data_IF_085696729068
#
_entry.id   IF_085696729068
#
_cell.length_a   1.000
_cell.length_b   1.000
_cell.length_c   1.000
_cell.angle_alpha   90.00
_cell.angle_beta   90.00
_cell.angle_gamma   90.00
#
_symmetry.space_group_name_H-M   'P 1'
#
loop_
_entity.id
_entity.type
_entity.pdbx_description
1 polymer ?
#
# COMPACT_ATOMS: atom_id res chain seq x y z
N UNK A 1 19.41 -4.32 -38.19
CA UNK A 1 20.26 -4.61 -36.70
C UNK A 1 18.46 -5.10 -35.82
N UNK A 2 19.02 -6.07 -35.03
CA UNK A 2 17.94 -6.10 -33.77
C UNK A 2 18.49 -5.22 -32.69
N UNK A 3 16.94 -4.95 -32.47
CA UNK A 3 17.43 -4.07 -31.50
C UNK A 3 16.38 -5.04 -29.82
N UNK A 4 17.57 -5.65 -29.65
CA UNK A 4 17.52 -6.35 -28.33
C UNK A 4 17.26 -5.72 -27.44
N UNK A 5 15.89 -5.82 -26.55
CA UNK A 5 15.38 -5.12 -25.89
C UNK A 5 15.46 -5.71 -24.45
N UNK A 6 16.48 -5.19 -23.71
CA UNK A 6 16.72 -5.27 -22.44
C UNK A 6 15.73 -5.80 -21.54
N UNK A 7 15.10 -6.85 -21.35
CA UNK A 7 14.22 -7.11 -20.44
C UNK A 7 15.39 -7.01 -19.30
N UNK A 8 14.77 -6.17 -18.63
CA UNK A 8 14.89 -6.11 -16.73
C UNK A 8 14.20 -6.19 -16.19
N UNK A 9 14.57 -7.41 -15.81
CA UNK A 9 14.10 -8.30 -14.65
C UNK A 9 13.95 -7.55 -13.55
N UNK A 10 12.95 -6.76 -13.09
CA UNK A 10 12.61 -6.32 -11.85
C UNK A 10 12.75 -6.67 -10.50
N UNK A 11 13.71 -6.97 -10.05
CA UNK A 11 14.32 -7.25 -9.34
C UNK A 11 14.25 -6.64 -7.97
N UNK A 12 13.48 -7.04 -7.19
CA UNK A 12 13.03 -6.46 -5.94
C UNK A 12 11.85 -5.51 -5.60
N UNK A 13 10.84 -5.73 -5.90
CA UNK A 13 9.93 -4.68 -5.38
C UNK A 13 9.90 -4.33 -3.84
N UNK A 14 10.10 -3.28 -3.03
CA UNK A 14 10.09 -3.02 -1.63
C UNK A 14 9.15 -2.42 -1.16
N UNK A 15 8.08 -2.61 -0.18
CA UNK A 15 6.84 -2.17 0.39
C UNK A 15 7.77 -2.12 1.67
N UNK A 16 7.14 -0.65 2.13
CA UNK A 16 7.20 -0.04 3.56
C UNK A 16 6.52 0.80 4.12
N UNK A 17 6.11 1.19 5.27
CA UNK A 17 5.10 1.35 5.61
C UNK A 17 5.57 2.44 6.75
N UNK A 18 4.66 3.33 7.12
CA UNK A 18 4.93 3.81 8.60
C UNK A 18 3.60 4.69 9.14
N UNK A 19 3.01 5.67 9.94
CA UNK A 19 2.19 6.24 10.24
C UNK A 19 1.51 7.50 9.20
N UNK A 20 0.53 7.75 9.25
CA UNK A 20 0.69 8.37 8.26
C UNK A 20 0.73 10.11 9.28
N UNK A 21 1.34 10.85 8.02
CA UNK A 21 2.15 11.98 8.86
C UNK A 21 3.37 11.77 9.63
N UNK A 22 3.60 10.52 9.63
CA UNK A 22 4.69 10.67 10.47
C UNK A 22 6.05 11.31 9.58
N UNK A 23 7.26 11.67 10.74
CA UNK A 23 8.60 12.23 9.45
C UNK A 23 9.79 11.44 9.70
N UNK A 24 9.14 10.08 10.99
CA UNK A 24 10.58 8.99 10.86
C UNK A 24 10.54 8.12 10.01
N UNK A 25 11.17 7.13 9.85
CA UNK A 25 11.57 6.16 9.09
C UNK A 25 10.53 4.97 8.63
N UNK A 26 10.43 4.89 7.46
CA UNK A 26 9.65 3.59 6.80
C UNK A 26 10.61 1.93 7.34
N UNK A 27 9.21 1.41 8.09
CA UNK A 27 9.15 0.19 8.27
C UNK A 27 9.41 -0.69 6.73
N UNK A 28 10.09 -1.74 6.79
CA UNK A 28 10.00 -2.70 5.58
C UNK A 28 9.13 -3.61 5.68
N UNK A 29 7.90 -4.07 4.57
CA UNK A 29 7.27 -5.06 5.08
C UNK A 29 8.27 -6.65 5.04
N UNK A 30 8.04 -6.83 6.04
CA UNK A 30 8.60 -8.73 6.07
C UNK A 30 7.82 -9.43 5.07
N UNK A 31 8.34 -10.78 4.82
CA UNK A 31 7.98 -11.39 4.01
C UNK A 31 8.60 -11.94 2.69
N UNK A 32 7.30 -12.20 1.76
CA UNK A 32 7.56 -12.02 0.42
C UNK A 32 6.42 -11.61 -0.53
N UNK A 33 6.26 -10.62 -1.32
CA UNK A 33 5.10 -10.40 -1.59
C UNK A 33 5.30 -11.11 -3.19
N UNK A 34 4.40 -11.41 -3.49
CA UNK A 34 3.81 -11.68 -5.22
C UNK A 34 2.78 -11.62 -5.82
N UNK A 35 2.29 -11.14 -7.17
CA UNK A 35 1.66 -10.58 -7.99
C UNK A 35 1.27 -9.31 -7.58
N UNK A 36 1.93 -8.61 -7.51
CA UNK A 36 1.92 -7.16 -7.02
C UNK A 36 1.73 -6.23 -8.27
N UNK A 37 0.30 -5.44 -8.33
CA UNK A 37 0.18 -4.63 -9.42
C UNK A 37 -0.53 -3.58 -8.83
N UNK A 38 -0.39 -2.31 -9.60
CA UNK A 38 -0.34 -1.00 -9.16
C UNK A 38 -1.47 -0.64 -10.15
N UNK A 39 -3.04 -0.40 -9.87
CA UNK A 39 -3.66 0.16 -10.95
C UNK A 39 -4.60 1.45 -10.24
N UNK A 40 -4.72 2.22 -11.48
CA UNK A 40 -5.62 4.04 -10.72
C UNK A 40 -6.70 4.10 -12.69
N UNK A 41 -8.16 3.92 -11.99
CA UNK A 41 -8.77 3.75 -13.30
C UNK A 41 -8.74 5.46 -13.78
N UNK A 42 -9.21 5.49 -14.74
CA UNK A 42 -9.49 6.95 -15.51
C UNK A 42 -10.25 7.58 -14.65
N UNK A 43 -10.10 9.03 -14.39
CA UNK A 43 -11.02 9.75 -13.46
C UNK A 43 -12.50 10.04 -14.00
N UNK A 44 -13.54 10.06 -13.11
CA UNK A 44 -15.00 9.67 -13.84
C UNK A 44 -15.10 11.77 -14.08
N UNK A 45 -15.87 11.98 -15.07
CA UNK A 45 -16.15 13.18 -16.23
C UNK A 45 -17.53 13.80 -15.46
N UNK A 46 -18.20 14.61 -14.81
CA UNK A 46 -19.45 15.05 -14.59
C UNK A 46 -18.95 16.59 -15.51
N UNK A 47 -19.86 16.39 -16.62
CA UNK A 47 -20.90 18.03 -17.02
C UNK A 47 -21.74 18.74 -16.74
N UNK A 48 -21.47 20.03 -16.64
CA UNK A 48 -22.95 20.76 -16.35
C UNK A 48 -22.97 21.62 -17.55
N UNK A 49 -24.34 21.02 -18.17
CA UNK A 49 -24.58 21.48 -19.48
C UNK A 49 -25.46 23.07 -19.49
N UNK A 50 -25.01 23.79 -20.08
CA UNK A 50 -26.33 24.92 -20.27
C UNK A 50 -26.95 25.03 -21.43
N UNK A 51 -28.22 25.29 -21.32
CA UNK A 51 -29.18 24.73 -22.68
C UNK A 51 -28.95 26.27 -23.29
N UNK A 52 -27.98 26.68 -23.64
CA UNK A 52 -27.47 28.03 -24.46
C UNK A 52 -26.30 27.89 -24.66
N UNK A 53 -25.24 26.94 -24.90
CA UNK A 53 -24.21 26.59 -25.14
C UNK A 53 -23.92 24.99 -25.84
N UNK A 54 -23.56 25.20 -27.15
CA UNK A 54 -23.13 23.54 -27.60
C UNK A 54 -21.79 22.42 -26.90
N UNK A 55 -21.58 23.22 -25.66
CA UNK A 55 -20.44 22.64 -25.13
C UNK A 55 -20.92 22.74 -23.29
N UNK A 56 -20.17 21.89 -22.72
CA UNK A 56 -20.39 21.78 -21.26
C UNK A 56 -19.57 23.31 -20.82
N UNK A 57 -20.42 23.71 -19.92
CA UNK A 57 -20.14 25.01 -19.14
C UNK A 57 -18.97 24.81 -18.58
N UNK A 58 -18.94 23.18 -17.31
CA UNK A 58 -18.20 23.26 -16.97
C UNK A 58 -18.28 21.60 -16.49
N UNK A 59 -16.54 21.28 -16.21
CA UNK A 59 -16.04 19.82 -16.30
C UNK A 59 -15.82 19.29 -15.17
N UNK A 60 -15.96 18.43 -14.23
CA UNK A 60 -15.85 17.90 -12.93
C UNK A 60 -15.05 16.60 -13.18
N UNK A 61 -13.84 16.35 -12.77
CA UNK A 61 -12.97 14.91 -12.97
C UNK A 61 -13.05 14.61 -11.34
N UNK A 62 -13.61 13.54 -10.78
CA UNK A 62 -13.54 12.87 -9.88
C UNK A 62 -11.82 12.14 -10.00
N UNK A 63 -11.00 12.16 -8.94
CA UNK A 63 -9.97 11.21 -8.77
C UNK A 63 -10.10 10.02 -8.29
N UNK A 64 -9.29 9.41 -9.36
CA UNK A 64 -9.99 7.54 -9.03
C UNK A 64 -8.77 7.30 -7.62
N UNK A 65 -8.95 6.40 -6.36
CA UNK A 65 -7.88 5.96 -5.83
C UNK A 65 -6.93 5.17 -6.66
N UNK A 66 -5.58 4.83 -6.26
CA UNK A 66 -4.58 3.94 -6.89
C UNK A 66 -4.51 3.25 -5.75
N UNK A 67 -4.77 1.81 -6.68
CA UNK A 67 -5.35 0.55 -6.01
C UNK A 67 -3.76 -0.35 -5.89
N UNK A 68 -3.57 -0.90 -4.97
CA UNK A 68 -2.04 -2.07 -4.78
C UNK A 68 -2.51 -3.05 -4.45
N UNK A 69 -2.43 -4.12 -5.04
CA UNK A 69 -3.20 -5.50 -5.07
C UNK A 69 -1.80 -6.21 -5.14
N UNK A 70 -1.51 -7.13 -4.02
CA UNK A 70 -0.48 -8.03 -3.58
C UNK A 70 -1.13 -9.87 -2.68
N UNK A 71 -0.22 -10.30 -2.54
CA UNK A 71 -0.09 -11.78 -1.88
C UNK A 71 1.00 -11.60 -1.30
N UNK A 72 0.53 -11.70 0.22
CA UNK A 72 1.42 -11.68 1.48
C UNK A 72 2.00 -12.91 2.08
N UNK A 73 3.14 -13.57 2.06
CA UNK A 73 3.62 -14.28 2.51
C UNK A 73 5.12 -14.58 3.49
N UNK A 74 4.66 -15.65 3.60
CA UNK A 74 5.99 -15.74 4.85
C UNK A 74 6.25 -14.40 6.06
N UNK A 75 5.33 -14.02 6.73
CA UNK A 75 5.08 -12.61 7.07
C UNK A 75 5.09 -12.99 8.75
N UNK A 76 5.51 -12.12 9.31
CA UNK A 76 5.45 -12.19 10.83
C UNK A 76 4.36 -11.70 11.31
N UNK A 77 3.88 -12.76 12.72
CA UNK A 77 2.70 -12.78 13.57
C UNK A 77 2.34 -11.31 14.11
N UNK A 78 3.68 -10.67 14.69
CA UNK A 78 4.14 -9.49 15.50
C UNK A 78 3.59 -8.31 14.23
N UNK A 79 3.76 -8.59 12.98
CA UNK A 79 3.29 -7.69 11.63
C UNK A 79 1.94 -7.92 11.86
N UNK A 80 1.63 -9.24 11.35
CA UNK A 80 -0.15 -9.16 11.30
C UNK A 80 -0.91 -8.01 12.02
N UNK A 81 -0.15 -8.37 13.79
CA UNK A 81 -0.78 -7.26 14.75
C UNK A 81 -0.40 -6.32 14.09
N UNK A 82 0.87 -5.48 14.00
CA UNK A 82 0.70 -4.40 13.58
C UNK A 82 0.17 -3.42 12.45
N UNK A 83 -0.09 -4.58 11.60
CA UNK A 83 -1.03 -4.01 9.87
C UNK A 83 -2.51 -4.34 9.74
N UNK A 84 -2.86 -5.32 10.28
CA UNK A 84 -4.67 -5.91 10.68
C UNK A 84 -5.30 -5.45 12.19
N UNK A 85 -4.04 -5.37 13.02
CA UNK A 85 -5.00 -5.38 14.56
C UNK A 85 -5.03 -6.81 14.77
N UNK A 86 -6.06 -6.62 16.05
CA UNK A 86 -6.34 -7.68 16.72
C UNK A 86 -5.34 -7.38 18.31
N UNK A 87 -4.68 -9.28 18.45
CA UNK A 87 -3.71 -9.38 19.47
C UNK A 87 -2.70 -10.35 19.05
N UNK A 88 -1.42 -10.16 19.69
CA UNK A 88 -0.54 -10.85 19.28
C UNK A 88 0.01 -11.12 21.26
N UNK A 89 0.65 -12.24 20.71
CA UNK A 89 0.56 -13.06 21.92
C UNK A 89 2.48 -13.81 21.83
N UNK A 90 3.51 -13.23 22.51
CA UNK A 90 4.63 -14.03 22.22
C UNK A 90 4.90 -14.95 22.38
N UNK A 91 5.88 -15.87 21.90
CA UNK A 91 6.23 -17.32 22.13
C UNK A 91 7.09 -17.20 24.03
N UNK A 92 6.75 -17.98 25.09
CA UNK A 92 6.95 -17.74 26.70
C UNK A 92 7.31 -19.39 26.51
N UNK A 93 8.43 -19.78 27.09
CA UNK A 93 8.98 -20.69 28.38
C UNK A 93 8.87 -20.33 29.57
N UNK A 94 7.71 -20.81 30.57
CA UNK A 94 8.71 -20.55 31.82
C UNK A 94 8.17 -22.18 32.57
N UNK A 95 9.29 -22.50 33.17
CA UNK A 95 9.12 -24.15 33.85
C UNK A 95 8.98 -24.95 32.90
N UNK A 96 8.06 -26.06 32.88
CA UNK A 96 8.24 -26.95 31.85
C UNK A 96 6.46 -26.43 30.61
N UNK A 97 6.35 -24.88 31.33
CA UNK A 97 4.94 -25.13 30.49
C UNK A 97 5.01 -23.86 29.05
N UNK A 98 5.23 -24.44 28.10
CA UNK A 98 5.59 -23.75 26.42
C UNK A 98 4.19 -22.65 26.29
N UNK A 99 4.76 -21.45 25.79
CA UNK A 99 3.64 -21.11 25.00
C UNK A 99 3.97 -20.48 23.67
N UNK A 100 2.99 -21.04 22.80
CA UNK A 100 3.57 -20.92 21.25
C UNK A 100 3.15 -19.31 20.72
N UNK A 101 4.36 -18.68 20.24
CA UNK A 101 3.81 -17.19 19.48
C UNK A 101 2.14 -17.52 18.42
N UNK A 102 1.60 -16.70 18.70
CA UNK A 102 -0.03 -16.62 18.21
C UNK A 102 -0.47 -15.22 18.15
N UNK A 103 -1.07 -14.95 16.96
CA UNK A 103 -1.43 -13.64 16.29
C UNK A 103 -3.67 -14.07 16.52
N UNK A 104 -4.01 -13.38 17.18
CA UNK A 104 -5.80 -13.57 16.95
C UNK A 104 -6.41 -12.25 16.06
N UNK A 105 -6.43 -12.75 15.09
CA UNK A 105 -7.51 -11.82 14.38
C UNK A 105 -8.40 -10.92 14.61
N UNK A 106 -8.58 -9.75 15.19
CA UNK A 106 -9.74 -9.12 15.38
C UNK A 106 -11.28 -9.60 14.73
N UNK A 107 -12.37 -9.11 15.72
CA UNK A 107 -13.56 -9.42 15.82
C UNK A 107 -14.47 -8.97 14.45
N UNK A 108 -14.04 -7.66 14.08
CA UNK A 108 -14.43 -6.64 12.85
C UNK A 108 -12.97 -6.32 12.03
N UNK A 109 -13.00 -6.21 10.96
CA UNK A 109 -11.99 -5.57 10.11
C UNK A 109 -12.01 -4.52 10.03
N UNK A 110 -11.22 -3.50 10.89
CA UNK A 110 -10.85 -1.90 10.79
C UNK A 110 -9.78 -1.95 9.50
N UNK A 111 -10.02 -1.19 8.46
CA UNK A 111 -9.03 -0.60 8.04
C UNK A 111 -8.08 -0.05 8.55
N UNK A 112 -6.42 -0.49 8.30
CA UNK A 112 -5.60 0.46 9.58
C UNK A 112 -4.71 1.38 8.41
N UNK A 113 -5.00 2.44 8.50
CA UNK A 113 -4.34 3.20 7.54
C UNK A 113 -2.90 3.60 7.88
N UNK A 114 -2.28 3.82 6.59
CA UNK A 114 -0.58 3.95 6.85
C UNK A 114 -0.25 4.93 5.78
N UNK A 115 1.06 5.15 5.76
CA UNK A 115 1.88 5.78 4.51
C UNK A 115 2.77 4.73 4.01
N UNK A 116 2.12 4.60 2.91
CA UNK A 116 3.14 3.31 1.73
C UNK A 116 3.85 3.77 1.28
N UNK A 117 5.12 3.66 1.20
CA UNK A 117 6.46 3.43 -0.02
C UNK A 117 6.71 2.36 -0.68
N UNK A 118 6.66 2.54 -1.84
CA UNK A 118 6.88 1.16 -2.68
C UNK A 118 7.78 1.80 -3.58
N UNK A 119 9.05 1.01 -3.70
CA UNK A 119 10.22 1.28 -4.33
C UNK A 119 10.75 -0.33 -5.40
N UNK A 120 10.48 0.43 -6.71
CA UNK A 120 10.70 -0.61 -7.56
C UNK A 120 12.49 -0.33 -8.25
N UNK A 121 12.96 -1.17 -7.66
CA UNK A 121 14.59 -1.55 -7.75
C UNK A 121 15.64 -0.67 -7.24
N UNK A 122 16.44 -0.98 -7.62
CA UNK A 122 17.61 0.07 -7.31
C UNK A 122 18.07 1.29 -8.54
N UNK A 123 18.11 2.64 -8.08
CA UNK A 123 18.16 3.40 -8.99
C UNK A 123 17.00 3.94 -10.19
N UNK A 124 15.41 3.32 -9.73
CA UNK A 124 14.43 3.62 -10.00
C UNK A 124 13.14 4.81 -9.10
N UNK A 125 12.15 4.61 -9.56
CA UNK A 125 11.35 5.72 -8.86
C UNK A 125 10.75 4.74 -7.50
N UNK A 126 10.25 5.86 -6.78
CA UNK A 126 9.18 5.28 -5.84
C UNK A 126 8.12 6.16 -6.09
N UNK A 127 7.10 5.36 -5.40
CA UNK A 127 5.93 5.59 -5.42
C UNK A 127 5.56 5.66 -4.04
N UNK A 128 5.09 6.92 -3.43
CA UNK A 128 4.52 7.26 -1.58
C UNK A 128 2.62 7.51 -2.16
N UNK A 129 2.29 6.70 -1.22
CA UNK A 129 0.65 6.63 -1.08
C UNK A 129 0.91 7.32 0.20
N UNK A 130 0.53 8.93 0.45
CA UNK A 130 0.34 9.32 1.80
C UNK A 130 -0.78 9.30 2.98
N UNK A 131 -1.58 8.45 2.67
CA UNK A 131 -2.41 7.42 3.31
C UNK A 131 -2.98 6.51 2.35
N UNK A 132 -3.18 5.48 2.86
CA UNK A 132 -3.31 4.17 2.00
C UNK A 132 -4.05 3.05 3.44
N UNK A 133 -5.02 2.99 3.09
CA UNK A 133 -5.85 1.96 3.84
C UNK A 133 -5.69 0.42 3.07
N UNK A 134 -5.21 -0.18 4.26
CA UNK A 134 -5.20 -1.72 3.80
C UNK A 134 -5.77 -3.02 4.02
N UNK A 135 -6.22 -3.82 3.13
CA UNK A 135 -7.55 -4.54 3.68
C UNK A 135 -6.85 -6.15 3.17
N UNK A 136 -6.90 -7.02 3.72
CA UNK A 136 -6.39 -8.31 3.99
C UNK A 136 -7.05 -9.58 4.39
N UNK A 137 -6.98 -10.50 3.18
CA UNK A 137 -8.14 -11.70 3.24
C UNK A 137 -7.13 -12.91 3.90
N UNK A 138 -7.30 -14.15 4.50
CA UNK A 138 -6.47 -15.00 4.37
C UNK A 138 -7.28 -16.31 3.63
N UNK A 139 -5.82 -16.57 2.54
CA UNK A 139 -6.28 -17.58 2.03
C UNK A 139 -5.43 -18.56 2.08
N UNK A 140 -5.73 -19.86 1.88
CA UNK A 140 -5.02 -20.88 1.50
C UNK A 140 -4.54 -21.06 0.07
N UNK A 141 -3.17 -21.68 -0.06
CA UNK A 141 -2.23 -21.74 -1.49
C UNK A 141 -2.81 -23.47 -1.99
N UNK A 142 -2.82 -23.55 -2.95
CA UNK A 142 -3.10 -25.03 -3.69
C UNK A 142 -2.27 -25.72 -3.06
N UNK A 143 -0.66 -25.17 -2.47
CA UNK A 143 0.20 -26.05 -1.60
C UNK A 143 0.23 -25.92 -0.09
N UNK A 144 -0.95 -25.69 0.21
CA UNK A 144 -1.46 -25.70 1.85
C UNK A 144 -1.06 -24.48 2.78
N UNK A 145 -0.02 -23.50 1.95
CA UNK A 145 0.19 -22.22 3.24
C UNK A 145 -0.66 -21.45 2.93
N UNK A 146 -0.87 -20.59 3.77
CA UNK A 146 -1.94 -19.75 4.51
C UNK A 146 -1.27 -18.57 4.10
N UNK A 147 -1.38 -17.42 3.04
CA UNK A 147 -1.22 -16.54 2.74
C UNK A 147 -2.55 -15.05 2.59
N UNK A 148 -1.64 -14.01 2.70
CA UNK A 148 -3.02 -12.99 2.77
C UNK A 148 -2.83 -12.35 1.29
N UNK A 149 -4.43 -12.07 0.69
CA UNK A 149 -4.43 -11.27 -0.54
C UNK A 149 -4.54 -10.33 0.18
N UNK A 150 -3.75 -8.79 -0.15
CA UNK A 150 -3.82 -7.51 0.55
C UNK A 150 -4.50 -6.66 -1.04
N UNK A 151 -5.04 -5.81 -0.48
CA UNK A 151 -5.20 -4.81 -0.95
C UNK A 151 -5.37 -3.20 -0.24
N UNK A 152 -4.03 -2.47 -0.85
CA UNK A 152 -3.88 -1.03 -0.33
C UNK A 152 -4.44 0.17 -1.08
N UNK A 153 -5.76 0.83 -1.11
CA UNK A 153 -6.10 1.77 -1.52
C UNK A 153 -6.02 3.28 -0.93
N UNK A 154 -5.42 3.85 -2.06
CA UNK A 154 -4.86 5.35 -1.69
C UNK A 154 -6.30 6.11 -1.24
N UNK A 155 -5.84 6.74 0.12
CA UNK A 155 -6.79 8.16 0.45
C UNK A 155 -6.20 9.40 0.28
N UNK A 156 -7.33 10.09 0.27
CA UNK A 156 -6.49 11.82 0.14
C UNK A 156 -6.14 12.08 1.72
N UNK A 157 -5.27 12.65 1.65
CA UNK A 157 -4.58 13.09 2.73
C UNK A 157 -4.23 14.73 2.65
N UNK A 158 -4.26 15.20 3.77
CA UNK A 158 -4.20 16.63 4.14
C UNK A 158 -3.46 17.06 4.43
N UNK A 159 -2.51 17.73 3.81
CA UNK A 159 -1.14 17.93 4.09
C UNK A 159 -1.26 19.51 4.81
N UNK A 160 -1.95 19.93 4.33
CA UNK A 160 -2.19 22.08 5.04
C UNK A 160 -2.69 21.59 6.30
N UNK A 161 -3.67 23.01 6.65
CA UNK A 161 -4.23 23.04 7.60
C UNK A 161 -5.68 23.28 7.52
N UNK A 162 -6.84 23.13 8.45
CA UNK A 162 -8.11 23.56 7.87
C UNK A 162 -8.55 24.62 7.17
N UNK A 163 -8.39 25.87 7.71
CA UNK A 163 -7.91 26.90 7.03
C UNK A 163 -7.29 26.68 5.31
N UNK A 164 -6.10 26.24 5.38
CA UNK A 164 -5.63 25.83 3.73
C UNK A 164 -5.40 24.59 3.67
N UNK A 165 -6.39 24.05 3.21
CA UNK A 165 -6.23 22.46 3.00
C UNK A 165 -5.17 22.18 1.45
N UNK A 166 -4.41 21.67 1.83
CA UNK A 166 -3.66 20.64 0.09
C UNK A 166 -3.71 19.50 0.50
N UNK A 167 -4.29 18.71 -0.14
CA UNK A 167 -4.93 17.43 -0.07
C UNK A 167 -4.01 16.69 -1.37
N UNK A 168 -3.08 15.63 -1.13
CA UNK A 168 -2.48 15.01 -1.32
C UNK A 168 -2.54 13.27 -1.45
N UNK A 169 -2.95 11.97 -3.00
CA UNK A 169 -3.16 11.37 -2.44
C UNK A 169 -1.54 10.26 -2.76
N UNK A 170 -0.76 10.63 -3.56
CA UNK A 170 0.30 9.53 -4.26
C UNK A 170 1.48 10.75 -4.78
N UNK A 171 3.01 10.98 -4.51
CA UNK A 171 3.65 11.42 -5.47
C UNK A 171 4.71 10.30 -5.84
N UNK A 172 4.86 10.23 -7.11
CA UNK A 172 5.96 9.76 -7.75
C UNK A 172 7.40 10.56 -7.58
N UNK A 173 8.07 9.86 -6.93
CA UNK A 173 9.65 10.62 -6.77
C UNK A 173 10.95 9.79 -7.30
N UNK A 174 11.33 10.27 -8.06
CA UNK A 174 13.11 10.07 -8.44
C UNK A 174 14.47 9.49 -7.35
N UNK A 175 14.50 8.54 -7.48
CA UNK A 175 15.76 8.43 -6.63
C UNK A 175 17.03 8.88 -7.55
N UNK A 176 17.47 9.88 -6.69
CA UNK A 176 18.86 10.47 -6.93
C UNK A 176 20.23 9.36 -7.02
N UNK A 177 20.40 8.98 -7.70
CA UNK A 177 22.36 8.41 -7.65
C UNK A 177 23.00 9.26 -6.81
N UNK A 178 22.88 9.89 -5.84
CA UNK A 178 23.78 10.75 -5.19
C UNK A 178 24.17 9.85 -4.06
N UNK A 179 24.91 8.81 -3.92
CA UNK A 179 25.69 8.05 -2.83
C UNK A 179 26.95 7.86 -3.20
N UNK A 180 27.69 8.43 -3.33
CA UNK A 180 28.74 7.70 -2.76
C UNK A 180 29.44 8.94 -1.22
#
# INVERSE_FOLDING_TARGET
MANSGKQTTLKSVMLRYRSVGSTGSYTDLSGVLRGLTITQDEPESSSIDAEFFDSPFYIEYTGNPVVINFEWTNYSLEELYALLGGSHIDASTSGSTTVDEEYLAPTSITSIEKEWELEFGVGFKKLVLYRGALVATLKKDEDGALNYACTITSLNYNAGTDENPNYKIYSIKGVNESGE
#
